data_IF_254889993077
#
_entry.id   IF_254889993077
#
_cell.length_a   1.000
_cell.length_b   1.000
_cell.length_c   1.000
_cell.angle_alpha   90.00
_cell.angle_beta   90.00
_cell.angle_gamma   90.00
#
_symmetry.space_group_name_H-M   'P 1'
#
loop_
_entity.id
_entity.type
_entity.pdbx_description
1 polymer ?
#
# COMPACT_ATOMS: atom_id res chain seq x y z
N UNK A 1 -1.46 -21.05 -35.46
CA UNK A 1 -2.07 -21.80 -34.39
C UNK A 1 -1.48 -21.55 -32.52
N UNK A 2 -2.46 -20.68 -32.19
CA UNK A 2 -1.94 -21.04 -30.37
C UNK A 2 -2.11 -21.88 -30.12
N UNK A 3 -1.13 -23.13 -29.64
CA UNK A 3 -1.48 -23.98 -29.22
C UNK A 3 -1.44 -23.94 -27.50
N UNK A 4 -2.82 -23.87 -26.85
CA UNK A 4 -2.93 -23.82 -25.57
C UNK A 4 -1.40 -24.50 -25.04
N UNK A 5 -0.88 -23.66 -24.32
CA UNK A 5 0.03 -24.60 -23.52
C UNK A 5 -0.06 -25.83 -22.50
N UNK A 6 0.12 -26.42 -22.14
CA UNK A 6 -0.07 -27.36 -21.11
C UNK A 6 1.13 -27.56 -20.65
N UNK A 7 1.13 -27.47 -19.54
CA UNK A 7 2.31 -28.49 -18.16
C UNK A 7 2.09 -29.45 -17.59
N UNK A 8 3.08 -30.28 -17.70
CA UNK A 8 2.97 -31.64 -17.25
C UNK A 8 3.68 -31.23 -14.76
N UNK A 9 2.76 -31.16 -14.05
CA UNK A 9 2.85 -30.99 -13.08
C UNK A 9 2.51 -31.78 -12.22
N UNK A 10 3.41 -32.74 -10.93
CA UNK A 10 3.50 -33.79 -10.68
C UNK A 10 2.48 -35.06 -11.00
N UNK A 11 2.86 -34.86 -12.53
CA UNK A 11 2.33 -36.19 -13.31
C UNK A 11 1.60 -36.02 -13.44
N UNK A 12 0.76 -34.53 -13.79
CA UNK A 12 -0.76 -34.27 -14.04
C UNK A 12 -0.56 -33.40 -15.15
N UNK A 13 -1.50 -32.81 -16.36
CA UNK A 13 -1.13 -31.86 -17.41
C UNK A 13 -2.14 -31.33 -17.11
N UNK A 14 -1.72 -30.12 -16.61
CA UNK A 14 -2.43 -28.82 -16.02
C UNK A 14 -2.38 -27.44 -17.56
N UNK A 15 -3.91 -27.42 -17.89
CA UNK A 15 -3.64 -26.11 -18.85
C UNK A 15 -3.37 -25.00 -18.44
N UNK A 16 -2.22 -24.42 -19.24
CA UNK A 16 -1.14 -23.35 -19.11
C UNK A 16 -2.19 -22.10 -18.90
N UNK A 17 -3.41 -21.56 -18.95
CA UNK A 17 -4.50 -20.25 -18.68
C UNK A 17 -4.54 -20.67 -17.56
N UNK A 18 -5.58 -21.93 -16.83
CA UNK A 18 -5.84 -22.51 -15.19
C UNK A 18 -4.23 -21.82 -14.67
N UNK A 19 -2.75 -22.37 -14.96
CA UNK A 19 -1.55 -22.06 -14.18
C UNK A 19 -1.14 -20.51 -14.44
N UNK A 20 -1.91 -20.04 -14.92
CA UNK A 20 -1.28 -18.68 -15.32
C UNK A 20 -2.39 -18.04 -14.27
N UNK A 21 -3.76 -18.40 -14.29
CA UNK A 21 -5.05 -17.92 -13.53
C UNK A 21 -3.89 -18.11 -11.64
N UNK A 22 -3.85 -19.38 -11.07
CA UNK A 22 -2.96 -19.72 -10.38
C UNK A 22 -2.30 -19.06 -9.50
N UNK A 23 -1.22 -18.71 -10.60
CA UNK A 23 0.04 -18.08 -10.22
C UNK A 23 -0.25 -16.49 -9.77
N UNK A 24 -1.07 -15.68 -10.70
CA UNK A 24 -1.59 -14.64 -10.59
C UNK A 24 -2.81 -14.21 -9.38
N UNK A 25 -3.87 -15.33 -8.72
CA UNK A 25 -4.10 -15.05 -7.89
C UNK A 25 -3.38 -14.87 -6.44
N UNK A 26 -2.29 -16.27 -6.74
CA UNK A 26 -1.38 -16.80 -5.38
C UNK A 26 -0.47 -15.31 -4.94
N UNK A 27 -0.07 -14.76 -6.36
CA UNK A 27 0.86 -13.10 -6.43
C UNK A 27 0.02 -12.45 -5.47
N UNK A 28 -1.63 -11.50 -6.17
CA UNK A 28 -2.47 -11.18 -5.80
C UNK A 28 -2.76 -11.09 -4.37
N UNK A 29 -2.98 -12.55 -3.71
CA UNK A 29 -3.47 -13.23 -2.50
C UNK A 29 -2.75 -13.05 -1.46
N UNK A 30 -1.37 -13.37 -1.88
CA UNK A 30 0.32 -13.32 -1.22
C UNK A 30 0.69 -11.82 -0.87
N UNK A 31 0.63 -10.89 -2.01
CA UNK A 31 1.27 -9.65 -1.69
C UNK A 31 0.05 -8.91 -0.80
N UNK A 32 -1.29 -9.27 -1.07
CA UNK A 32 -2.60 -8.94 -0.55
C UNK A 32 -2.51 -9.68 1.44
N UNK A 33 -2.30 -10.30 1.98
CA UNK A 33 -1.90 -11.14 2.88
C UNK A 33 -0.50 -10.69 3.64
N UNK A 34 0.56 -10.35 3.17
CA UNK A 34 1.85 -10.00 3.47
C UNK A 34 1.18 -8.30 3.81
N UNK A 35 0.76 -7.52 3.03
CA UNK A 35 0.66 -6.15 3.60
C UNK A 35 -0.17 -6.11 4.18
N UNK A 36 -1.23 -7.20 4.96
CA UNK A 36 -2.61 -7.35 5.46
C UNK A 36 -1.80 -6.90 6.96
N UNK A 37 -0.56 -7.18 7.13
CA UNK A 37 0.11 -8.08 8.34
C UNK A 37 0.89 -7.00 9.06
N UNK A 38 0.44 -5.86 8.74
CA UNK A 38 0.69 -4.61 9.56
C UNK A 38 -0.05 -3.51 9.85
N UNK A 39 -0.83 -3.52 10.79
CA UNK A 39 -1.56 -2.58 11.30
C UNK A 39 -0.46 -1.69 12.22
N UNK A 40 0.93 -1.45 11.74
CA UNK A 40 1.15 -0.15 11.69
C UNK A 40 -0.22 0.92 11.38
N UNK A 41 -0.98 1.17 12.28
CA UNK A 41 -1.89 2.20 12.54
C UNK A 41 -1.55 3.41 11.75
N UNK A 42 -2.23 3.94 10.64
CA UNK A 42 -2.05 4.88 9.65
C UNK A 42 -1.47 6.01 11.21
N UNK A 43 -0.57 6.60 11.71
CA UNK A 43 0.08 7.43 12.86
C UNK A 43 -0.57 8.66 12.08
N UNK A 44 -2.09 9.15 12.52
CA UNK A 44 -2.73 10.30 13.23
C UNK A 44 -2.64 10.63 11.07
N UNK A 45 -3.23 10.84 10.62
CA UNK A 45 -3.86 12.23 9.68
C UNK A 45 -2.74 12.52 8.54
N UNK A 46 -3.23 12.74 7.24
CA UNK A 46 -2.70 13.19 6.14
C UNK A 46 -3.01 14.69 6.56
N UNK A 47 -2.53 15.86 7.70
CA UNK A 47 -2.39 16.79 8.07
C UNK A 47 -0.83 16.99 8.38
N UNK A 48 -0.07 18.25 7.82
CA UNK A 48 1.20 17.72 7.85
C UNK A 48 1.89 18.17 9.13
N UNK A 49 1.89 16.61 9.83
CA UNK A 49 2.79 16.49 11.05
C UNK A 49 3.97 18.03 11.71
N UNK A 50 2.83 19.16 12.25
CA UNK A 50 3.49 20.24 12.88
C UNK A 50 4.76 19.28 14.30
N UNK A 51 5.77 18.77 13.39
CA UNK A 51 6.25 18.10 14.08
C UNK A 51 7.65 19.19 15.11
N UNK A 52 6.72 19.99 16.19
CA UNK A 52 7.22 20.89 17.31
C UNK A 52 8.01 19.61 17.94
N UNK A 53 8.95 19.69 18.72
CA UNK A 53 9.53 18.95 19.84
C UNK A 53 9.04 19.82 21.03
N UNK A 54 8.37 20.60 21.00
CA UNK A 54 7.82 21.59 22.04
C UNK A 54 6.45 21.83 22.10
N UNK A 55 5.30 22.09 23.01
CA UNK A 55 4.23 22.67 23.21
C UNK A 55 4.20 24.06 22.26
N UNK A 56 4.99 24.82 23.08
CA UNK A 56 5.45 26.50 22.61
C UNK A 56 5.79 26.41 20.98
N UNK A 57 6.45 25.60 20.33
CA UNK A 57 6.96 25.49 19.53
C UNK A 57 5.57 25.23 17.75
N UNK A 58 4.60 24.48 18.65
CA UNK A 58 3.68 23.94 17.75
C UNK A 58 2.58 25.24 17.81
N UNK A 59 2.35 26.19 18.70
CA UNK A 59 1.75 27.36 19.22
C UNK A 59 2.09 28.59 18.03
N UNK A 60 3.70 28.51 17.97
CA UNK A 60 4.33 29.21 17.16
C UNK A 60 3.97 29.32 15.52
N UNK A 61 4.12 27.92 15.20
CA UNK A 61 3.67 27.47 14.01
C UNK A 61 2.26 27.72 13.81
N UNK A 62 1.63 27.57 14.26
CA UNK A 62 -0.22 27.64 14.04
C UNK A 62 -0.27 29.50 14.06
N UNK A 63 0.22 30.23 14.80
CA UNK A 63 -0.09 31.47 14.76
C UNK A 63 0.93 31.98 13.41
N UNK A 64 1.87 31.46 13.12
CA UNK A 64 2.42 31.87 11.95
C UNK A 64 1.84 31.82 10.42
N UNK A 65 1.32 30.41 10.54
CA UNK A 65 0.13 29.89 9.40
C UNK A 65 -0.43 31.09 9.29
N UNK A 66 -1.48 30.95 10.76
CA UNK A 66 -2.91 32.00 10.52
C UNK A 66 -2.54 33.35 9.99
N UNK A 67 -1.42 33.75 9.83
CA UNK A 67 -1.22 35.07 9.59
C UNK A 67 -0.35 35.43 7.98
N UNK A 68 0.31 34.24 7.63
CA UNK A 68 0.29 33.86 6.22
C UNK A 68 -0.99 34.07 5.54
N UNK A 69 -1.60 32.86 5.77
CA UNK A 69 -3.43 32.90 5.36
C UNK A 69 -3.94 34.06 5.12
N UNK A 70 -3.76 35.13 6.33
CA UNK A 70 -4.56 36.40 6.28
C UNK A 70 -4.08 37.65 5.42
N UNK A 71 -2.44 37.62 4.96
CA UNK A 71 -2.11 38.11 4.11
C UNK A 71 -1.80 37.86 2.93
N UNK A 72 -2.72 36.89 2.21
CA UNK A 72 -3.23 36.20 0.85
C UNK A 72 -4.52 36.86 0.60
#
# INVERSE_FOLDING_TARGET
MAGAAYYTIAGKQVGGHYLAMAWLATMFGGVKYAMSGSSAKPTATATPPINASSSDEADFIKDFLAQEDKKN
#
